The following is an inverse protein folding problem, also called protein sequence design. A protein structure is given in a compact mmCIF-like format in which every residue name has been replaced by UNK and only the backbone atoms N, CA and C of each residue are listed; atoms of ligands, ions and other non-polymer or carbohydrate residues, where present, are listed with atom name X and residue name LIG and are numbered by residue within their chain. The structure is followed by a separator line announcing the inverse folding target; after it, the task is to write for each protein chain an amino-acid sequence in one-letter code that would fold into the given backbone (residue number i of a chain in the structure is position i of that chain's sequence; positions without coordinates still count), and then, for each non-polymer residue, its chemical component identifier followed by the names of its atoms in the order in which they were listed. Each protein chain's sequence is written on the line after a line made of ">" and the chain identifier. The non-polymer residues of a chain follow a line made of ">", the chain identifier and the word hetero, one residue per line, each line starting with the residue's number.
data_IF_819863120626
#
_entry.id   IF_819863120626
#
_cell.length_a   1.000
_cell.length_b   1.000
_cell.length_c   1.000
_cell.angle_alpha   90.00
_cell.angle_beta   90.00
_cell.angle_gamma   90.00
#
_symmetry.space_group_name_H-M   'P 1'
#
loop_
_entity.id
_entity.type
_entity.pdbx_description
1 polymer ?
#
# COMPACT_ATOMS: atom_id res chain seq x y z
N UNK A 1 30.93 0.84 -1.38
CA UNK A 1 29.83 0.22 -2.07
C UNK A 1 28.77 -0.36 -1.01
N UNK A 2 29.00 -1.81 -0.51
CA UNK A 2 28.07 -2.13 0.94
C UNK A 2 27.28 -1.21 1.54
N UNK A 3 27.78 -0.45 2.33
CA UNK A 3 27.44 0.39 3.29
C UNK A 3 26.37 1.25 2.67
N UNK A 4 26.97 1.76 1.54
CA UNK A 4 25.73 2.63 1.19
C UNK A 4 24.29 2.04 0.05
N UNK A 5 24.48 1.01 -0.51
CA UNK A 5 23.50 0.12 -0.52
C UNK A 5 22.43 -0.49 0.74
N UNK A 6 23.07 -0.35 1.42
CA UNK A 6 22.51 -0.77 3.00
C UNK A 6 22.05 0.09 3.54
N UNK A 7 22.60 1.03 3.46
CA UNK A 7 22.05 2.65 3.98
C UNK A 7 20.47 2.86 3.10
N UNK A 8 20.88 2.82 1.76
CA UNK A 8 19.60 3.48 0.43
C UNK A 8 18.72 2.25 0.85
N UNK A 9 18.85 0.87 1.40
CA UNK A 9 17.97 -0.03 1.40
C UNK A 9 16.83 0.16 2.75
N UNK A 10 17.95 0.50 4.13
CA UNK A 10 17.71 0.63 5.45
C UNK A 10 16.58 1.86 5.37
N UNK A 11 16.73 3.52 4.08
CA UNK A 11 15.81 3.78 4.41
C UNK A 11 14.89 3.68 3.80
N UNK A 12 14.48 3.21 2.38
CA UNK A 12 13.58 2.58 1.86
C UNK A 12 12.47 1.57 2.97
N UNK A 13 12.99 0.53 3.76
CA UNK A 13 11.93 -0.82 4.36
C UNK A 13 11.53 0.20 5.31
N UNK A 14 11.37 1.14 6.18
CA UNK A 14 10.67 1.59 7.02
C UNK A 14 9.42 1.80 6.22
N UNK A 15 9.51 2.83 5.34
CA UNK A 15 8.17 3.45 4.24
C UNK A 15 7.68 2.19 3.91
N UNK A 16 7.73 0.93 3.28
CA UNK A 16 7.67 -0.09 2.38
C UNK A 16 7.00 -1.15 3.82
N UNK A 17 7.01 -1.29 5.09
CA UNK A 17 6.72 -1.46 6.02
C UNK A 17 5.14 -1.18 6.45
N UNK A 18 5.23 0.27 6.59
CA UNK A 18 4.43 1.18 6.57
C UNK A 18 3.03 1.41 5.42
N UNK A 19 3.35 1.16 4.31
CA UNK A 19 2.62 1.32 3.04
C UNK A 19 1.84 -0.72 3.11
N UNK A 20 2.75 -1.62 3.44
CA UNK A 20 2.22 -2.68 3.79
C UNK A 20 1.26 -2.80 4.77
N UNK A 21 1.35 -2.08 6.01
CA UNK A 21 0.32 -2.00 7.27
C UNK A 21 -0.83 -1.22 6.82
N UNK A 22 -0.53 -0.47 6.12
CA UNK A 22 -1.62 1.17 5.82
C UNK A 22 -2.32 0.32 4.85
N UNK A 23 -2.17 -0.52 4.00
CA UNK A 23 -2.62 -1.40 2.82
C UNK A 23 -3.26 -2.38 3.80
N UNK A 24 -3.31 -3.26 4.54
CA UNK A 24 -3.53 -4.16 4.89
C UNK A 24 -5.24 -3.49 5.56
N UNK A 25 -4.61 -2.08 6.30
CA UNK A 25 -5.73 -1.40 7.22
C UNK A 25 -7.17 -1.39 6.05
N UNK A 26 -6.53 -0.29 5.30
CA UNK A 26 -7.51 -0.19 4.25
C UNK A 26 -8.42 -1.49 3.61
N UNK A 27 -7.82 -2.28 3.27
CA UNK A 27 -8.67 -3.80 3.00
C UNK A 27 -9.65 -4.15 4.14
N UNK A 28 -9.10 -4.53 5.71
CA UNK A 28 -9.73 -4.71 6.44
C UNK A 28 -10.92 -3.62 6.70
N UNK A 29 -10.68 -2.29 6.75
CA UNK A 29 -12.09 -0.96 6.80
C UNK A 29 -12.79 -1.66 5.47
N UNK A 30 -12.38 -1.49 4.05
CA UNK A 30 -13.37 -1.84 3.35
C UNK A 30 -14.08 -3.16 3.63
N UNK A 31 -13.44 -4.93 4.07
CA UNK A 31 -14.31 -5.46 4.01
C UNK A 31 -15.55 -5.38 5.58
N UNK A 32 -14.90 -4.54 6.80
CA UNK A 32 -16.02 -4.35 7.59
C UNK A 32 -17.13 -3.79 7.38
N UNK A 33 -16.60 -2.63 6.42
CA UNK A 33 -17.78 -1.71 5.53
C UNK A 33 -18.90 -2.12 5.13
N UNK A 34 -18.57 -3.40 3.79
CA UNK A 34 -18.34 -4.01 2.63
C UNK A 34 -20.17 -5.09 3.76
N UNK A 35 -19.54 -5.56 5.08
CA UNK A 35 -20.13 -6.70 5.54
C UNK A 35 -21.47 -5.96 6.47
N UNK A 36 -20.93 -4.89 6.69
CA UNK A 36 -22.07 -3.84 7.50
C UNK A 36 -23.47 -4.00 6.99
N UNK A 37 -22.86 -3.03 5.42
CA UNK A 37 -23.58 -3.22 4.06
C UNK A 37 -24.94 -3.82 3.87
N UNK A 38 -24.18 -4.61 3.65
CA UNK A 38 -25.09 -6.11 3.44
C UNK A 38 -26.08 -6.70 4.88
N UNK A 39 -25.61 -6.51 6.12
CA UNK A 39 -26.16 -6.54 7.38
C UNK A 39 -27.08 -5.81 7.27
N UNK A 40 -27.52 -4.04 6.90
CA UNK A 40 -28.06 -3.51 6.92
C UNK A 40 -29.35 -3.55 5.72
N UNK A 41 -28.89 -4.14 4.65
CA UNK A 41 -29.85 -4.64 3.79
C UNK A 41 -30.65 -6.02 4.42
N UNK A 42 -30.36 -7.13 5.07
CA UNK A 42 -31.27 -8.09 5.20
C UNK A 42 -31.93 -7.12 6.60
N UNK A 43 -31.41 -6.42 7.35
CA UNK A 43 -32.26 -5.91 8.55
C UNK A 43 -33.64 -4.89 7.75
N UNK A 44 -33.38 -4.49 6.80
CA UNK A 44 -34.46 -4.00 6.00
C UNK A 44 -34.77 -5.25 5.23
N UNK A 45 -34.87 -5.83 5.09
CA UNK A 45 -35.77 -6.78 4.15
C UNK A 45 -36.18 -7.81 5.55
N UNK A 46 -35.71 -7.65 6.38
CA UNK A 46 -36.68 -8.38 7.77
C UNK A 46 -37.52 -7.44 8.81
N UNK A 47 -38.13 -6.05 7.92
CA UNK A 47 -38.34 -5.10 8.54
C UNK A 47 -37.87 -4.14 9.83
N UNK A 48 -36.85 -4.30 10.03
CA UNK A 48 -36.12 -4.13 10.87
C UNK A 48 -35.52 -2.42 10.51
N UNK A 49 -36.51 -1.49 10.16
CA UNK A 49 -35.51 -0.06 9.49
C UNK A 49 -35.13 0.29 10.09
N UNK A 50 -35.04 0.70 11.62
CA UNK A 50 -33.98 1.84 12.62
C UNK A 50 -32.59 0.42 12.85
N UNK A 51 -32.88 -1.04 13.03
CA UNK A 51 -31.98 -1.36 12.75
C UNK A 51 -30.71 -1.34 11.56
N UNK A 52 -31.08 -0.80 10.52
CA UNK A 52 -30.82 -1.06 9.29
C UNK A 52 -30.48 0.41 9.04
N UNK A 53 -30.80 1.64 9.88
CA UNK A 53 -30.49 2.52 9.39
C UNK A 53 -29.56 3.11 10.92
N UNK A 54 -29.08 2.62 11.99
CA UNK A 54 -27.97 3.07 12.81
C UNK A 54 -26.80 2.01 12.52
N UNK A 55 -26.83 1.00 11.54
CA UNK A 55 -25.69 0.55 10.82
C UNK A 55 -25.40 1.52 9.84
N UNK A 56 -26.06 1.90 8.98
CA UNK A 56 -25.71 2.76 8.10
C UNK A 56 -25.10 3.90 8.12
N UNK A 57 -25.88 4.31 9.52
CA UNK A 57 -25.13 5.96 10.50
C UNK A 57 -23.63 5.38 10.71
N UNK A 58 -23.70 4.31 11.33
CA UNK A 58 -21.91 3.85 11.54
C UNK A 58 -20.88 4.00 10.58
N UNK A 59 -21.46 3.17 9.49
CA UNK A 59 -21.06 3.11 7.85
C UNK A 59 -20.52 4.35 7.26
N UNK A 60 -21.34 5.25 7.55
CA UNK A 60 -21.36 6.76 7.30
C UNK A 60 -20.28 7.70 8.15
N UNK A 61 -20.61 7.67 9.40
CA UNK A 61 -20.42 8.64 10.06
C UNK A 61 -18.51 8.27 10.45
N UNK A 62 -18.42 6.97 10.89
CA UNK A 62 -17.48 6.48 11.89
C UNK A 62 -16.43 6.01 10.68
N UNK A 63 -16.86 4.84 9.76
CA UNK A 63 -16.03 4.00 9.13
C UNK A 63 -15.75 5.12 7.91
N UNK A 64 -16.39 5.72 7.46
CA UNK A 64 -15.89 6.21 6.04
C UNK A 64 -14.68 7.02 6.44
N UNK A 65 -15.01 7.71 7.54
CA UNK A 65 -13.77 8.82 7.43
C UNK A 65 -12.72 7.78 7.79
N UNK A 66 -12.87 7.09 8.82
CA UNK A 66 -11.57 6.79 9.20
C UNK A 66 -10.66 5.61 7.88
N UNK A 67 -11.59 4.95 7.15
CA UNK A 67 -11.23 4.64 5.85
C UNK A 67 -10.57 6.06 4.70
N UNK A 68 -11.02 7.02 4.97
CA UNK A 68 -10.74 8.38 3.79
C UNK A 68 -9.23 8.83 4.57
N UNK A 69 -9.00 8.39 6.09
CA UNK A 69 -7.71 8.98 6.30
C UNK A 69 -6.83 8.23 6.22
N UNK A 70 -7.32 6.60 6.67
CA UNK A 70 -6.25 5.67 6.23
C UNK A 70 -5.76 5.68 4.60
N UNK A 71 -6.73 5.18 3.72
CA UNK A 71 -6.07 5.60 2.63
C UNK A 71 -5.47 6.97 2.20
N UNK A 72 -5.63 7.77 3.05
CA UNK A 72 -4.85 9.37 2.59
C UNK A 72 -3.37 9.15 2.73
N UNK A 73 -3.68 8.53 3.93
CA UNK A 73 -1.75 8.17 4.64
C UNK A 73 -1.24 7.18 4.04
N UNK A 74 -1.97 5.78 3.75
CA UNK A 74 -1.43 5.15 2.41
C UNK A 74 -0.72 5.97 1.16
N UNK A 75 -1.82 6.67 0.63
CA UNK A 75 -1.11 7.39 -0.72
C UNK A 75 -0.10 8.30 -0.51
N UNK A 76 0.10 9.17 0.88
CA UNK A 76 1.23 9.30 0.93
C UNK A 76 2.34 8.93 1.21
N UNK A 77 2.36 8.05 2.03
CA UNK A 77 3.32 7.42 2.24
C UNK A 77 4.03 5.80 1.16
N UNK A 78 2.80 5.73 0.02
CA UNK A 78 3.59 4.90 -0.93
C UNK A 78 4.20 5.97 -1.67
N UNK A 79 4.02 7.36 -1.55
CA UNK A 79 5.16 8.24 -2.83
C UNK A 79 6.11 8.53 -1.76
N UNK A 80 6.33 8.24 -0.54
CA UNK A 80 7.89 8.26 0.08
C UNK A 80 8.32 7.18 -0.23
N UNK A 81 7.85 6.15 -0.28
CA UNK A 81 8.34 5.12 -0.45
C UNK A 81 8.80 4.68 -2.22
N UNK A 82 8.22 5.13 -3.25
CA UNK A 82 8.86 4.93 -4.49
C UNK A 82 9.63 5.94 -4.22
N UNK A 83 10.15 7.06 -3.50
CA UNK A 83 11.06 8.33 -4.23
C UNK A 83 12.17 7.88 -3.25
N UNK A 84 12.16 6.70 -2.26
CA UNK A 84 12.95 6.36 -1.64
C UNK A 84 13.69 4.85 -2.68
N UNK A 85 12.49 3.97 -2.82
CA UNK A 85 12.81 3.16 -3.68
C UNK A 85 13.85 3.45 -5.21
N UNK A 86 13.27 4.15 -6.13
CA UNK A 86 14.10 5.26 -7.02
C UNK A 86 15.72 5.31 -6.55
N UNK A 87 15.67 5.90 -5.45
CA UNK A 87 17.04 6.14 -4.72
C UNK A 87 17.94 4.83 -4.76
N UNK A 88 17.06 3.77 -3.91
CA UNK A 88 17.66 2.33 -3.87
C UNK A 88 18.14 1.81 -5.49
N UNK A 89 17.14 1.75 -6.09
CA UNK A 89 17.39 1.48 -7.20
C UNK A 89 18.98 2.20 -7.90
N UNK A 90 19.34 3.14 -7.81
CA UNK A 90 19.63 3.89 -8.37
C UNK A 90 21.59 3.92 -8.11
N UNK A 91 21.56 3.33 -6.51
CA UNK A 91 22.74 3.43 -5.62
C UNK A 91 23.04 1.64 -6.12
N UNK A 92 22.09 0.99 -6.23
CA UNK A 92 22.16 -0.54 -7.07
C UNK A 92 22.94 -0.46 -8.44
N UNK A 93 22.01 0.28 -8.88
CA UNK A 93 22.72 0.12 -10.56
C UNK A 93 23.64 0.67 -10.60
N UNK A 94 24.38 1.80 -9.92
CA UNK A 94 25.66 2.22 -10.11
C UNK A 94 26.74 1.39 -9.60
N UNK A 95 26.44 0.54 -8.77
CA UNK A 95 27.42 -0.55 -7.93
C UNK A 95 27.43 -2.17 -8.87
N UNK A 96 26.58 -2.03 -10.17
CA UNK A 96 26.12 -2.95 -10.82
C UNK A 96 25.69 -4.07 -9.67
N UNK A 97 24.88 -3.93 -9.03
CA UNK A 97 23.81 -4.89 -8.47
C UNK A 97 22.41 -5.00 -8.87
N UNK A 98 22.19 -6.08 -9.39
CA UNK A 98 21.02 -6.29 -10.03
C UNK A 98 19.50 -6.02 -9.13
N UNK A 99 18.18 -5.20 -9.18
CA UNK A 99 17.44 -4.87 -8.39
C UNK A 99 15.99 -4.98 -8.87
N UNK A 100 15.11 -5.29 -8.50
CA UNK A 100 13.70 -5.34 -9.43
C UNK A 100 13.31 -3.67 -9.51
N UNK A 101 12.81 -3.22 -10.96
CA UNK A 101 12.54 -2.05 -10.89
C UNK A 101 10.87 -1.57 -11.02
N UNK A 102 10.83 -0.83 -10.88
CA UNK A 102 9.08 -0.14 -10.20
C UNK A 102 8.31 -0.24 -11.74
N UNK A 103 9.59 -0.31 -12.62
CA UNK A 103 8.61 -0.36 -14.28
C UNK A 103 8.52 -1.76 -14.38
N UNK A 104 7.74 -2.16 -15.21
CA UNK A 104 7.49 -3.56 -15.94
C UNK A 104 8.63 -3.40 -17.10
N UNK A 105 10.01 -3.31 -16.40
CA UNK A 105 11.44 -3.82 -17.40
C UNK A 105 11.07 -5.12 -17.88
N UNK A 106 10.11 -5.57 -19.01
CA UNK A 106 10.65 -6.73 -19.66
C UNK A 106 11.84 -6.80 -20.96
N UNK A 107 13.04 -6.09 -20.22
CA UNK A 107 13.99 -6.05 -20.96
C UNK A 107 15.20 -6.93 -20.40
N UNK A 108 15.29 -7.87 -21.07
CA UNK A 108 16.54 -8.54 -20.18
C UNK A 108 17.78 -7.71 -20.68
N UNK A 109 18.38 -7.28 -19.56
CA UNK A 109 19.81 -6.40 -19.83
C UNK A 109 21.13 -7.55 -19.84
N UNK A 110 21.36 -7.66 -21.09
CA UNK A 110 22.23 -9.21 -21.39
C UNK A 110 23.70 -7.69 -20.80
N UNK A 111 24.56 -8.60 -19.66
CA UNK A 111 25.76 -7.90 -19.01
C UNK A 111 26.95 -7.48 -20.62
N UNK A 112 27.34 -6.25 -20.55
CA UNK A 112 28.20 -6.50 -21.57
C UNK A 112 29.75 -7.27 -21.57
N UNK A 113 30.40 -7.82 -22.03
CA UNK A 113 30.92 -8.86 -21.82
C UNK A 113 32.14 -7.99 -21.60
N UNK A 114 33.12 -9.09 -20.25
CA UNK A 114 34.20 -9.02 -20.04
C UNK A 114 35.41 -9.28 -21.61
N UNK A 115 35.88 -8.24 -21.82
CA UNK A 115 36.66 -8.74 -22.88
C UNK A 115 38.06 -9.04 -22.42
N UNK A 116 38.62 -10.24 -22.13
CA UNK A 116 39.42 -10.86 -21.96
C UNK A 116 40.80 -10.61 -23.22
#
# INVERSE_FOLDING_TARGET
>A
MITEILKAYDDMAIPAMNVSQLRGETERLSELIGYLTEKAKAYREEGDIKGAEAIEQIVLDDLKFEFESVYGQFKEEFKNWEQKYKRFENVCTYYGVPVPTLKDNNVIQFRKGVKK
#
